data_IF_082689061761
#
_entry.id   IF_082689061761
#
_cell.length_a   1.000
_cell.length_b   1.000
_cell.length_c   1.000
_cell.angle_alpha   90.00
_cell.angle_beta   90.00
_cell.angle_gamma   90.00
#
_symmetry.space_group_name_H-M   'P 1'
#
loop_
_entity.id
_entity.type
_entity.pdbx_description
1 polymer ?
#
# COMPACT_ATOMS: atom_id res chain seq x y z
N UNK A 1 -8.64 -4.02 -41.59
CA UNK A 1 -8.25 -3.12 -41.44
C UNK A 1 -8.61 -3.10 -39.59
N UNK A 2 -8.29 -3.14 -38.97
CA UNK A 2 -8.90 -2.27 -37.45
C UNK A 2 -7.48 -1.20 -36.75
N UNK A 3 -8.41 -0.03 -36.71
CA UNK A 3 -7.36 0.90 -36.37
C UNK A 3 -6.51 0.77 -34.77
N UNK A 4 -5.22 0.60 -34.73
CA UNK A 4 -4.37 1.28 -33.67
C UNK A 4 -4.64 2.41 -33.38
N UNK A 5 -5.50 2.01 -32.08
CA UNK A 5 -5.43 3.01 -31.00
C UNK A 5 -4.21 3.31 -30.47
N UNK A 6 -3.41 4.76 -30.67
CA UNK A 6 -2.46 5.34 -30.02
C UNK A 6 -2.51 5.44 -28.37
N UNK A 7 -1.77 4.81 -27.70
CA UNK A 7 -1.63 5.59 -26.23
C UNK A 7 -1.55 7.04 -26.01
N UNK A 8 -2.37 7.49 -25.36
CA UNK A 8 -2.13 8.94 -25.21
C UNK A 8 -1.15 9.10 -24.24
N UNK A 9 -0.37 10.09 -24.20
CA UNK A 9 0.07 10.87 -23.45
C UNK A 9 -0.59 11.74 -23.13
N UNK A 10 -1.24 11.61 -21.54
CA UNK A 10 -1.80 12.02 -20.84
C UNK A 10 -0.59 12.95 -19.92
N UNK A 11 -0.83 14.05 -20.04
CA UNK A 11 0.84 14.70 -19.41
C UNK A 11 -0.25 14.80 -17.67
N UNK A 12 0.58 13.91 -17.12
CA UNK A 12 -0.02 13.72 -15.56
C UNK A 12 0.83 14.92 -15.04
N UNK A 13 -0.79 16.09 -14.76
CA UNK A 13 0.22 16.93 -13.85
C UNK A 13 0.46 16.26 -12.17
N UNK A 14 1.58 16.10 -12.07
CA UNK A 14 2.43 15.78 -10.78
C UNK A 14 1.66 16.40 -9.85
N UNK A 15 1.42 15.18 -8.97
CA UNK A 15 0.26 15.77 -7.61
C UNK A 15 1.13 16.13 -6.73
N UNK A 16 2.57 16.24 -6.82
CA UNK A 16 3.34 15.76 -5.69
C UNK A 16 3.82 17.39 -5.00
N UNK A 17 3.70 18.18 -6.27
CA UNK A 17 4.17 19.45 -5.86
C UNK A 17 3.62 20.60 -5.00
N UNK A 18 2.48 20.37 -4.85
CA UNK A 18 1.92 21.63 -3.44
C UNK A 18 1.72 20.56 -1.85
N UNK A 19 1.23 18.95 -2.01
CA UNK A 19 1.46 18.44 -1.22
C UNK A 19 2.83 18.26 -0.13
N UNK A 20 3.61 18.35 -0.81
CA UNK A 20 5.09 18.29 -0.69
C UNK A 20 5.33 19.76 0.21
N UNK A 21 4.86 20.99 -0.24
CA UNK A 21 5.10 22.40 0.57
C UNK A 21 4.40 22.37 1.54
N UNK A 22 3.22 21.41 1.67
CA UNK A 22 2.13 21.79 3.04
C UNK A 22 3.06 20.99 4.12
N UNK A 23 3.73 19.62 3.57
CA UNK A 23 4.66 18.99 4.67
C UNK A 23 5.75 19.77 4.97
N UNK A 24 6.18 20.02 4.29
CA UNK A 24 7.53 21.15 4.84
C UNK A 24 6.59 22.15 5.32
N UNK A 25 5.81 22.51 5.33
CA UNK A 25 5.22 23.74 6.71
C UNK A 25 4.46 23.22 7.67
N UNK A 26 4.12 21.87 7.30
CA UNK A 26 3.83 20.90 8.71
C UNK A 26 5.24 20.61 9.57
N UNK A 27 6.41 20.39 8.93
CA UNK A 27 7.66 19.84 9.57
C UNK A 27 8.35 21.27 10.64
N UNK A 28 8.25 22.07 9.78
CA UNK A 28 8.29 23.68 10.67
C UNK A 28 7.64 23.70 11.57
N UNK A 29 6.22 22.97 11.63
CA UNK A 29 5.41 23.82 12.80
C UNK A 29 5.53 22.43 14.14
N UNK A 30 5.66 21.10 13.49
CA UNK A 30 6.32 19.69 14.27
C UNK A 30 7.27 20.36 14.98
N UNK A 31 9.00 20.85 14.49
CA UNK A 31 10.01 21.35 15.11
C UNK A 31 9.65 22.44 16.08
N UNK A 32 8.76 23.40 16.34
CA UNK A 32 8.38 24.33 16.90
C UNK A 32 7.64 23.94 17.74
N UNK A 33 6.56 22.77 18.02
CA UNK A 33 6.01 22.37 19.00
C UNK A 33 6.95 21.40 20.12
N UNK A 34 8.04 20.62 19.13
CA UNK A 34 9.05 20.02 19.80
C UNK A 34 9.79 21.33 20.93
N UNK A 35 10.41 22.34 20.19
CA UNK A 35 10.58 22.91 21.14
C UNK A 35 9.93 23.09 22.15
N UNK A 36 8.59 24.02 22.01
CA UNK A 36 7.44 24.18 23.12
C UNK A 36 7.75 23.12 24.10
N UNK A 37 8.13 21.85 23.89
CA UNK A 37 7.67 20.95 24.65
C UNK A 37 8.58 20.47 25.74
N UNK A 38 10.13 20.97 24.78
CA UNK A 38 11.42 21.24 25.72
C UNK A 38 11.63 21.75 26.54
N UNK A 39 10.77 23.58 26.25
CA UNK A 39 10.91 24.27 27.26
C UNK A 39 9.65 24.02 28.75
N UNK A 40 8.49 23.69 28.22
CA UNK A 40 7.40 23.22 28.71
C UNK A 40 7.86 21.88 29.99
N UNK A 41 9.16 20.90 29.84
CA UNK A 41 9.44 19.73 30.68
C UNK A 41 10.41 21.09 31.57
N UNK A 42 11.08 21.86 31.28
CA UNK A 42 12.19 22.65 32.26
C UNK A 42 10.93 23.17 33.09
N UNK A 43 9.92 23.31 32.98
CA UNK A 43 8.90 23.99 34.23
C UNK A 43 8.75 22.79 34.88
N UNK A 44 9.30 22.48 35.97
CA UNK A 44 8.82 21.89 37.04
C UNK A 44 6.72 22.17 37.84
N UNK A 45 6.23 21.08 37.59
CA UNK A 45 5.21 21.48 38.72
C UNK A 45 5.17 21.39 40.13
N UNK A 46 6.23 20.31 40.44
CA UNK A 46 6.46 20.06 41.77
C UNK A 46 7.58 21.80 43.21
N UNK A 47 7.79 22.39 42.27
CA UNK A 47 8.55 24.03 42.76
C UNK A 47 7.61 24.82 43.46
N UNK A 48 6.69 24.32 44.45
CA UNK A 48 6.22 25.18 45.43
C UNK A 48 4.55 25.63 45.47
N UNK A 49 4.05 25.25 46.74
CA UNK A 49 2.54 26.14 46.91
C UNK A 49 3.07 27.15 46.96
N UNK A 50 3.60 28.19 46.71
CA UNK A 50 3.81 29.59 46.53
C UNK A 50 3.07 30.32 45.12
N UNK A 51 2.44 31.37 45.64
CA UNK A 51 1.85 32.48 43.97
C UNK A 51 3.23 32.53 43.01
N UNK A 52 2.54 32.18 41.74
CA UNK A 52 4.23 31.79 41.13
C UNK A 52 4.57 33.48 40.76
N UNK A 53 6.13 33.31 40.36
CA UNK A 53 6.77 34.42 40.33
C UNK A 53 6.29 35.35 39.07
N UNK A 54 6.19 36.17 38.89
CA UNK A 54 5.40 37.46 37.88
C UNK A 54 6.66 37.00 36.60
N UNK A 55 8.10 36.52 36.72
CA UNK A 55 8.65 36.01 35.45
C UNK A 55 8.32 34.59 35.16
N UNK A 56 7.45 33.83 35.53
CA UNK A 56 7.20 32.73 35.51
C UNK A 56 5.68 32.62 34.98
N UNK A 57 4.94 33.48 35.27
CA UNK A 57 3.85 33.69 34.79
C UNK A 57 4.09 34.43 33.54
N UNK A 58 4.81 35.38 33.31
CA UNK A 58 5.33 35.93 31.89
C UNK A 58 6.08 35.06 31.10
N UNK A 59 6.09 34.22 31.55
CA UNK A 59 7.02 32.97 30.37
C UNK A 59 5.90 31.98 29.95
N UNK A 60 4.90 31.56 30.70
CA UNK A 60 3.69 31.06 30.54
C UNK A 60 2.84 31.48 29.63
N UNK A 61 2.75 32.48 29.53
CA UNK A 61 1.74 33.74 28.71
C UNK A 61 2.67 33.55 27.55
N UNK A 62 3.96 34.13 27.55
CA UNK A 62 4.72 33.45 25.87
C UNK A 62 4.54 32.68 25.53
N UNK A 63 4.69 31.39 26.08
CA UNK A 63 4.56 30.01 25.68
C UNK A 63 3.06 29.66 25.15
N UNK A 64 2.02 30.24 26.09
CA UNK A 64 0.27 30.47 25.22
C UNK A 64 0.57 30.95 24.40
N UNK A 65 1.31 32.36 23.84
CA UNK A 65 1.31 32.84 22.63
C UNK A 65 1.93 32.07 21.44
N UNK A 66 2.72 31.61 21.92
CA UNK A 66 4.04 30.31 20.82
C UNK A 66 2.99 29.06 20.56
N UNK A 67 2.21 28.38 21.61
CA UNK A 67 1.67 27.42 21.45
C UNK A 67 0.06 28.13 20.41
N UNK A 68 -0.59 29.09 20.42
CA UNK A 68 -1.36 29.78 19.81
C UNK A 68 -1.31 29.91 18.31
N UNK A 69 0.43 30.46 18.06
CA UNK A 69 0.75 30.64 16.57
C UNK A 69 0.67 29.73 15.99
N UNK A 70 1.16 28.20 16.62
CA UNK A 70 1.52 26.75 16.28
C UNK A 70 -0.21 26.54 15.85
N UNK A 71 -1.06 26.44 16.90
CA UNK A 71 -2.57 26.29 16.30
C UNK A 71 -3.18 26.46 15.15
N UNK A 72 -2.96 28.10 14.89
CA UNK A 72 -3.21 28.73 14.02
C UNK A 72 -2.79 28.06 12.36
N UNK A 73 -1.37 28.16 12.65
CA UNK A 73 -0.26 27.70 11.21
C UNK A 73 -0.91 25.99 11.15
N UNK A 74 -1.36 25.07 12.00
CA UNK A 74 -2.06 23.74 12.07
C UNK A 74 -2.93 23.92 11.36
N UNK A 75 -4.13 25.14 11.65
CA UNK A 75 -5.52 25.14 11.32
C UNK A 75 -5.33 25.21 9.47
N UNK A 76 -4.64 26.62 9.64
CA UNK A 76 -4.51 26.98 8.39
C UNK A 76 -3.70 25.39 7.18
N UNK A 77 -2.95 24.75 7.87
CA UNK A 77 -2.66 23.74 7.23
C UNK A 77 -3.86 22.83 6.73
N UNK A 78 -4.49 22.16 7.77
CA UNK A 78 -5.40 21.63 7.93
C UNK A 78 -6.70 21.66 7.07
N UNK A 79 -6.62 23.00 6.76
CA UNK A 79 -8.06 23.57 5.66
C UNK A 79 -7.09 23.45 4.08
N UNK A 80 -5.91 23.78 4.02
CA UNK A 80 -5.43 23.58 2.78
C UNK A 80 -5.37 22.18 2.46
N UNK A 81 -5.06 21.33 3.52
CA UNK A 81 -4.89 19.43 3.33
C UNK A 81 -6.38 18.97 2.77
N UNK A 82 -7.45 19.93 3.62
CA UNK A 82 -8.78 19.64 3.16
C UNK A 82 -9.07 19.78 1.47
N UNK A 83 -8.75 21.32 1.41
CA UNK A 83 -9.02 21.13 -0.23
C UNK A 83 -7.76 20.61 -1.09
N UNK A 84 -7.39 20.30 -0.91
CA UNK A 84 -6.17 19.39 -1.56
C UNK A 84 -6.94 17.76 -1.61
N UNK A 85 -7.37 17.31 -0.68
CA UNK A 85 -8.35 16.26 -0.82
C UNK A 85 -9.53 16.22 -1.43
N UNK A 86 -10.17 17.30 -1.40
CA UNK A 86 -11.23 17.33 -2.24
C UNK A 86 -11.37 17.54 -3.63
N UNK A 87 -10.26 17.99 -3.93
CA UNK A 87 -10.03 17.97 -5.30
C UNK A 87 -9.16 16.53 -5.94
N UNK A 88 -8.51 16.27 -5.01
CA UNK A 88 -8.17 14.49 -5.46
C UNK A 88 -9.17 13.71 -5.18
N UNK A 89 -9.79 13.92 -4.51
CA UNK A 89 -10.81 12.82 -4.46
C UNK A 89 -10.48 11.59 -3.14
N UNK A 90 -9.18 12.03 -2.29
CA UNK A 90 -8.74 10.84 -1.54
C UNK A 90 -9.00 11.55 -0.07
N UNK A 91 -9.58 10.87 0.73
CA UNK A 91 -9.84 11.07 2.03
C UNK A 91 -8.66 10.71 2.67
N UNK A 92 -8.05 12.22 3.11
CA UNK A 92 -6.66 11.77 3.90
C UNK A 92 -7.51 11.21 5.59
N UNK A 93 -6.45 10.34 5.74
CA UNK A 93 -7.07 9.64 6.95
C UNK A 93 -5.79 11.06 7.86
N UNK A 94 -6.30 11.92 8.49
CA UNK A 94 -5.51 12.70 9.57
C UNK A 94 -6.18 13.46 10.58
N UNK A 95 -6.07 13.30 11.80
CA UNK A 95 -6.52 14.05 13.16
C UNK A 95 -6.15 15.38 13.21
N UNK A 96 -5.61 16.11 12.20
CA UNK A 96 -5.28 17.49 12.61
C UNK A 96 -6.46 18.23 13.33
N UNK A 97 -7.67 18.25 13.65
CA UNK A 97 -8.36 18.45 14.17
C UNK A 97 -8.60 18.15 15.77
N UNK A 98 -7.81 17.05 15.79
CA UNK A 98 -8.06 16.59 17.15
C UNK A 98 -6.53 17.09 17.66
N UNK A 99 -5.87 17.40 17.01
CA UNK A 99 -4.70 18.61 17.32
C UNK A 99 -5.07 19.88 17.91
N UNK A 100 -6.00 20.29 17.09
CA UNK A 100 -6.32 21.94 17.43
C UNK A 100 -7.15 21.69 18.85
N UNK A 101 -7.79 20.85 18.71
CA UNK A 101 -8.55 20.70 20.09
C UNK A 101 -7.70 20.76 21.26
N UNK A 102 -6.36 19.89 21.08
CA UNK A 102 -5.64 19.84 22.42
C UNK A 102 -4.84 20.64 22.52
N UNK A 103 -4.82 21.43 21.36
CA UNK A 103 -3.48 22.47 21.40
C UNK A 103 -4.59 23.71 22.19
N UNK A 104 -5.61 23.90 21.92
CA UNK A 104 -6.56 25.13 22.82
C UNK A 104 -7.00 24.64 24.04
N UNK A 105 -7.23 23.63 24.76
CA UNK A 105 -6.76 22.86 25.95
C UNK A 105 -5.46 23.40 26.86
N UNK A 106 -4.09 23.27 26.00
CA UNK A 106 -2.88 23.49 26.91
C UNK A 106 -2.79 25.20 26.53
N UNK A 107 -3.51 25.55 25.88
CA UNK A 107 -3.19 27.05 25.81
C UNK A 107 -3.91 27.85 26.64
N UNK A 108 -5.58 26.94 27.47
CA UNK A 108 -5.96 27.69 28.13
C UNK A 108 -5.50 27.00 29.62
N UNK A 109 -4.68 25.99 29.73
CA UNK A 109 -4.28 25.36 31.16
C UNK A 109 -2.93 26.32 31.55
N UNK A 110 -2.34 27.15 30.14
CA UNK A 110 -1.19 28.02 30.46
C UNK A 110 -1.62 29.36 30.77
N UNK A 111 -3.03 29.55 30.10
CA UNK A 111 -3.39 30.87 30.44
C UNK A 111 -4.12 30.97 32.04
N UNK A 112 -4.48 30.01 32.34
CA UNK A 112 -5.20 29.62 34.01
C UNK A 112 -3.48 29.54 35.00
N UNK A 113 -2.62 29.37 34.45
CA UNK A 113 -1.02 28.97 34.94
C UNK A 113 -1.61 27.44 36.18
N UNK A 114 -2.18 26.27 35.25
CA UNK A 114 -2.30 25.09 35.32
C UNK A 114 -1.51 23.91 34.69
N UNK A 115 -0.43 23.91 34.97
CA UNK A 115 0.89 23.09 34.46
C UNK A 115 0.49 21.92 34.97
N UNK A 116 -0.60 20.98 34.87
CA UNK A 116 -0.53 19.64 35.30
C UNK A 116 0.36 18.81 34.58
N UNK A 117 0.43 17.12 34.75
CA UNK A 117 1.00 16.08 34.44
C UNK A 117 0.18 15.89 32.69
N UNK A 118 -1.19 15.75 33.11
CA UNK A 118 -1.76 15.72 32.16
C UNK A 118 -1.70 17.20 30.97
N UNK A 119 -1.73 18.39 31.21
CA UNK A 119 -0.86 19.33 30.41
C UNK A 119 0.21 18.82 29.74
N UNK A 120 0.97 18.28 29.93
CA UNK A 120 2.35 17.38 29.42
C UNK A 120 2.73 16.72 28.80
N UNK A 121 1.36 15.83 29.23
CA UNK A 121 1.35 14.29 28.79
C UNK A 121 0.39 14.65 27.03
N UNK A 122 -0.50 15.79 27.19
CA UNK A 122 -1.18 16.09 26.17
C UNK A 122 -0.12 16.97 24.91
N UNK A 123 0.65 17.74 25.51
CA UNK A 123 1.30 18.24 24.89
C UNK A 123 2.73 17.12 24.10
N UNK A 124 2.64 16.40 24.03
CA UNK A 124 3.70 15.22 23.73
C UNK A 124 3.30 14.09 22.39
N UNK A 125 1.72 14.24 23.07
CA UNK A 125 0.68 13.65 22.07
C UNK A 125 0.17 14.17 20.98
N UNK A 126 -0.16 15.77 21.46
CA UNK A 126 0.16 16.52 19.63
C UNK A 126 1.61 16.56 19.28
N UNK A 127 2.48 16.55 19.49
CA UNK A 127 3.65 15.79 18.52
C UNK A 127 3.85 14.75 17.81
N UNK A 128 3.34 13.48 18.57
CA UNK A 128 2.83 12.52 18.26
C UNK A 128 1.62 12.08 17.05
N UNK A 129 0.89 12.73 16.94
CA UNK A 129 -0.20 13.14 16.05
C UNK A 129 0.02 13.37 14.81
N UNK A 130 1.31 14.57 15.11
CA UNK A 130 1.64 15.49 13.99
C UNK A 130 2.58 14.62 13.23
N UNK A 131 3.54 13.93 13.52
CA UNK A 131 4.69 12.82 13.20
C UNK A 131 4.42 11.71 12.45
N UNK A 132 2.66 10.95 13.25
CA UNK A 132 2.38 10.11 12.42
C UNK A 132 1.05 10.84 11.31
N UNK A 133 0.59 12.04 11.37
CA UNK A 133 0.02 12.34 10.14
C UNK A 133 0.92 12.79 9.35
N UNK A 134 2.00 12.91 9.38
CA UNK A 134 3.41 13.73 8.09
C UNK A 134 3.75 12.19 7.69
N UNK A 135 3.62 11.00 8.73
CA UNK A 135 4.27 9.53 7.89
C UNK A 135 2.80 9.51 7.33
N UNK A 136 1.86 8.99 7.83
CA UNK A 136 0.67 8.55 6.92
C UNK A 136 0.06 9.02 5.81
N UNK A 137 1.06 10.53 5.55
CA UNK A 137 0.29 11.12 4.30
C UNK A 137 1.36 10.55 3.65
N UNK A 138 2.66 10.72 3.35
CA UNK A 138 3.61 10.04 2.68
C UNK A 138 3.57 8.74 3.01
N UNK A 139 3.28 7.92 3.38
CA UNK A 139 2.83 6.45 3.13
C UNK A 139 2.13 6.48 2.19
N UNK A 140 0.62 6.94 2.27
CA UNK A 140 -0.26 6.90 1.31
C UNK A 140 -0.23 7.20 -0.09
N UNK A 141 0.93 8.45 -0.59
CA UNK A 141 1.38 8.85 -1.91
C UNK A 141 2.03 7.75 -2.37
N UNK A 142 3.12 6.51 -1.71
CA UNK A 142 3.30 5.10 -2.38
C UNK A 142 2.67 4.10 -1.62
N UNK A 143 1.40 4.22 -1.83
CA UNK A 143 0.81 3.16 -1.12
C UNK A 143 -0.11 2.83 -3.03
N UNK A 144 0.47 1.44 -3.27
CA UNK A 144 0.19 0.61 -4.60
C UNK A 144 -1.27 0.19 -4.37
N UNK A 145 -2.15 0.81 -5.03
CA UNK A 145 -3.68 0.60 -5.37
C UNK A 145 -4.04 -1.21 -5.69
N UNK A 146 -4.32 -2.12 -4.80
CA UNK A 146 -4.36 -3.81 -5.22
C UNK A 146 -5.55 -3.36 -6.32
N UNK A 147 -5.45 -3.87 -7.14
CA UNK A 147 -5.94 -4.37 -8.80
C UNK A 147 -6.67 -5.78 -8.53
N UNK A 148 -8.04 -5.84 -8.15
CA UNK A 148 -8.49 -7.07 -8.36
C UNK A 148 -9.22 -7.18 -10.05
N UNK A 149 -8.87 -8.58 -10.39
CA UNK A 149 -8.96 -8.58 -12.04
C UNK A 149 -10.21 -10.25 -11.63
N UNK A 150 -11.35 -9.94 -12.40
CA UNK A 150 -12.29 -10.49 -12.09
C UNK A 150 -11.97 -12.16 -13.12
N UNK A 151 -12.31 -13.46 -12.29
CA UNK A 151 -11.88 -14.41 -13.23
C UNK A 151 -12.47 -14.77 -14.69
N UNK A 152 -12.09 -14.53 -15.63
CA UNK A 152 -12.15 -14.92 -16.44
C UNK A 152 -12.71 -15.88 -17.17
N UNK A 153 -14.27 -16.26 -17.67
CA UNK A 153 -14.46 -17.40 -18.00
C UNK A 153 -13.65 -18.28 -19.22
N UNK A 154 -12.51 -19.04 -19.27
CA UNK A 154 -12.44 -19.49 -20.35
C UNK A 154 -13.11 -20.51 -21.19
N UNK A 155 -13.47 -20.49 -21.99
CA UNK A 155 -14.20 -21.84 -22.77
C UNK A 155 -13.03 -22.83 -23.24
N UNK A 156 -13.00 -23.64 -22.50
CA UNK A 156 -11.46 -24.54 -23.26
C UNK A 156 -12.18 -25.32 -23.93
N UNK A 157 -11.62 -25.52 -25.29
CA UNK A 157 -12.00 -26.55 -26.45
C UNK A 157 -10.80 -27.78 -25.75
N UNK A 158 -12.02 -28.73 -25.93
CA UNK A 158 -11.30 -30.13 -25.60
C UNK A 158 -9.83 -30.75 -26.50
N UNK A 159 -9.19 -30.92 -26.43
CA UNK A 159 -8.33 -31.71 -27.37
C UNK A 159 -9.32 -32.58 -28.33
N UNK A 160 -9.03 -32.40 -29.76
CA UNK A 160 -9.19 -32.87 -30.77
C UNK A 160 -8.92 -34.12 -30.39
N UNK A 161 -10.26 -34.77 -31.21
CA UNK A 161 -9.99 -36.93 -31.20
C UNK A 161 -8.72 -37.10 -31.66
N UNK A 162 -8.05 -38.06 -30.88
CA UNK A 162 -6.99 -38.75 -31.71
C UNK A 162 -7.50 -39.44 -32.41
N UNK A 163 -6.79 -39.03 -33.72
CA UNK A 163 -7.42 -39.77 -35.39
C UNK A 163 -6.26 -40.62 -35.20
N UNK A 164 -6.49 -42.20 -34.90
CA UNK A 164 -5.66 -43.14 -35.34
C UNK A 164 -6.10 -43.75 -37.16
N UNK A 165 -4.96 -42.78 -37.50
CA UNK A 165 -5.09 -43.71 -38.78
C UNK A 165 -4.91 -44.61 -39.16
N UNK A 166 -5.51 -45.78 -39.56
CA UNK A 166 -5.05 -47.07 -40.50
C UNK A 166 -3.91 -47.22 -41.02
N UNK A 167 -3.65 -46.79 -41.94
CA UNK A 167 -2.09 -46.55 -42.92
C UNK A 167 -0.99 -46.76 -41.30
N UNK A 168 -0.81 -45.95 -40.61
CA UNK A 168 -0.10 -45.71 -39.97
C UNK A 168 0.03 -47.20 -38.82
N UNK A 169 -1.06 -47.69 -38.29
CA UNK A 169 -0.95 -49.29 -38.01
C UNK A 169 -0.59 -50.19 -38.74
N UNK A 170 -1.13 -50.28 -40.03
CA UNK A 170 -0.67 -51.27 -40.87
C UNK A 170 1.04 -51.04 -41.44
N UNK A 171 1.56 -49.92 -41.47
CA UNK A 171 2.93 -49.79 -41.76
C UNK A 171 3.78 -49.90 -40.72
N UNK A 172 3.38 -49.87 -39.17
CA UNK A 172 4.17 -50.36 -38.01
C UNK A 172 4.39 -52.05 -38.09
N UNK A 173 2.94 -52.63 -38.19
CA UNK A 173 2.91 -54.03 -38.39
C UNK A 173 4.19 -54.71 -39.25
N UNK A 174 3.69 -54.45 -40.74
CA UNK A 174 5.04 -54.67 -41.38
C UNK A 174 6.54 -54.19 -41.29
N UNK A 175 6.63 -53.34 -40.60
CA UNK A 175 8.01 -53.25 -40.08
C UNK A 175 8.48 -54.11 -39.00
N UNK A 176 7.53 -54.63 -38.17
CA UNK A 176 7.48 -55.68 -37.19
C UNK A 176 7.68 -56.59 -37.95
N UNK A 177 7.59 -56.95 -38.69
CA UNK A 177 6.91 -58.36 -39.52
C UNK A 177 8.66 -58.45 -40.30
N UNK A 178 9.39 -57.28 -40.64
CA UNK A 178 10.41 -57.09 -41.08
C UNK A 178 11.64 -57.38 -40.42
N UNK A 179 11.44 -56.90 -39.21
CA UNK A 179 12.02 -57.15 -38.07
C UNK A 179 12.31 -58.85 -37.07
N UNK A 180 11.19 -59.06 -37.73
CA UNK A 180 11.27 -60.94 -37.15
C UNK A 180 12.01 -61.17 -38.21
N UNK A 181 11.98 -60.88 -39.33
CA UNK A 181 12.89 -61.63 -40.44
C UNK A 181 14.50 -61.90 -39.80
N UNK A 182 14.99 -60.48 -39.47
CA UNK A 182 16.21 -59.95 -39.24
C UNK A 182 16.77 -60.75 -37.55
N UNK A 183 15.72 -61.26 -36.35
CA UNK A 183 15.42 -61.54 -35.46
C UNK A 183 16.33 -63.30 -35.37
N UNK A 184 16.85 -63.93 -34.67
CA UNK A 184 17.03 -65.75 -34.45
C UNK A 184 15.89 -66.28 -33.30
N UNK A 185 14.69 -65.85 -33.88
CA UNK A 185 13.75 -66.43 -33.10
C UNK A 185 13.72 -68.14 -33.04
N UNK A 186 13.00 -68.86 -32.14
CA UNK A 186 12.81 -70.12 -32.52
C UNK A 186 11.60 -70.81 -33.27
N UNK A 187 11.55 -71.48 -33.99
CA UNK A 187 10.18 -71.73 -34.65
C UNK A 187 8.85 -71.36 -34.11
N UNK A 188 8.91 -72.24 -33.06
CA UNK A 188 7.29 -71.99 -32.37
C UNK A 188 6.86 -70.62 -31.77
N UNK A 189 7.89 -69.93 -31.50
CA UNK A 189 7.69 -68.10 -31.82
C UNK A 189 7.46 -67.53 -32.84
N UNK A 190 8.12 -67.90 -33.65
CA UNK A 190 7.63 -67.05 -35.03
C UNK A 190 6.43 -67.25 -35.38
N UNK A 191 6.03 -68.46 -35.51
CA UNK A 191 4.79 -69.31 -35.83
C UNK A 191 3.53 -68.44 -34.86
N UNK A 192 4.03 -67.87 -33.47
CA UNK A 192 2.94 -67.75 -32.75
C UNK A 192 2.60 -66.28 -32.98
N UNK A 193 3.53 -65.54 -33.35
CA UNK A 193 3.82 -64.00 -33.48
C UNK A 193 3.13 -63.95 -35.07
N UNK A 194 3.94 -64.86 -36.37
CA UNK A 194 2.66 -64.41 -37.34
C UNK A 194 1.25 -64.35 -36.99
N UNK A 195 0.89 -65.29 -36.52
CA UNK A 195 -0.43 -65.68 -36.19
C UNK A 195 -1.10 -64.50 -35.83
N UNK A 196 -0.51 -64.32 -35.32
CA UNK A 196 -1.17 -62.91 -33.65
C UNK A 196 -0.97 -61.37 -34.63
N UNK A 197 0.57 -61.59 -35.46
CA UNK A 197 -0.17 -60.03 -36.47
C UNK A 197 -1.16 -60.55 -37.49
N UNK A 198 -1.57 -61.33 -37.83
CA UNK A 198 -2.05 -61.75 -39.12
C UNK A 198 -3.51 -61.23 -37.90
N UNK A 199 -4.00 -62.00 -36.90
CA UNK A 199 -5.12 -61.18 -36.03
C UNK A 199 -5.68 -59.64 -36.06
N UNK A 200 -4.11 -59.46 -35.76
CA UNK A 200 -4.20 -57.93 -36.16
C UNK A 200 -5.01 -57.44 -37.17
N UNK A 201 -3.89 -57.59 -38.07
CA UNK A 201 -4.31 -57.04 -39.60
C UNK A 201 -6.38 -57.52 -39.82
N UNK A 202 -6.32 -58.52 -39.58
CA UNK A 202 -8.02 -59.28 -40.44
C UNK A 202 -8.91 -58.62 -38.95
N UNK A 203 -8.42 -58.45 -37.75
CA UNK A 203 -9.23 -58.29 -36.91
C UNK A 203 -9.81 -56.58 -36.98
N UNK A 204 -8.98 -55.34 -37.59
CA UNK A 204 -9.48 -54.36 -37.90
C UNK A 204 -10.06 -53.68 -39.19
N UNK A 205 -10.91 -55.17 -39.77
CA UNK A 205 -12.38 -55.26 -40.51
C UNK A 205 -13.43 -54.64 -39.72
#
# INVERSE_FOLDING_TARGET
MCQSGKPGDGEGKKPGSGLQQLLQQLQQMIAKQQQLNNQMQGMNPNGNQGKLSQEQMAQMQRLALEQQQIKDGVNQLNEEFKKQQEADGKKLLGNLDQVQKDMQEIIKDLQENNITPETKKRQEKILSRMLDFQLSTREKDFEQKRESRPGKNFERSSPPEIIISKPNIINGINQDALELQKENYTEDYELLIQKYLEKIKTGSN
#
